data_IF_016940848311
#
_entry.id   IF_016940848311
#
_cell.length_a   1.000
_cell.length_b   1.000
_cell.length_c   1.000
_cell.angle_alpha   90.00
_cell.angle_beta   90.00
_cell.angle_gamma   90.00
#
_symmetry.space_group_name_H-M   'P 1'
#
loop_
_entity.id
_entity.type
_entity.pdbx_description
1 polymer ?
#
# COMPACT_ATOMS: atom_id res chain seq x y z
N UNK A 1 13.80 -16.15 -20.20
CA UNK A 1 12.43 -16.08 -20.02
C UNK A 1 11.20 -16.77 -19.02
N UNK A 2 10.95 -17.80 -19.64
CA UNK A 2 9.91 -18.50 -18.34
C UNK A 2 10.46 -18.73 -17.01
N UNK A 3 12.40 -19.41 -16.96
CA UNK A 3 12.57 -19.23 -15.05
C UNK A 3 12.81 -17.68 -14.70
N UNK A 4 13.02 -16.63 -15.03
CA UNK A 4 12.81 -15.70 -15.17
C UNK A 4 11.38 -14.64 -14.20
N UNK A 5 10.10 -15.12 -15.10
CA UNK A 5 9.01 -15.03 -14.79
C UNK A 5 8.56 -15.34 -13.67
N UNK A 6 8.64 -17.25 -13.24
CA UNK A 6 8.21 -17.36 -12.57
C UNK A 6 9.13 -17.10 -10.98
N UNK A 7 10.55 -16.59 -11.25
CA UNK A 7 11.18 -16.77 -9.83
C UNK A 7 10.77 -15.22 -9.00
N UNK A 8 10.17 -13.69 -10.38
CA UNK A 8 9.39 -13.11 -10.07
C UNK A 8 8.12 -13.18 -9.34
N UNK A 9 7.24 -13.79 -10.05
CA UNK A 9 6.30 -14.33 -9.66
C UNK A 9 6.09 -14.81 -8.36
N UNK A 10 7.41 -15.74 -8.07
CA UNK A 10 7.22 -16.26 -6.21
C UNK A 10 7.68 -15.61 -5.40
N UNK A 11 8.46 -14.36 -5.95
CA UNK A 11 9.06 -13.44 -5.05
C UNK A 11 7.88 -12.02 -4.74
N UNK A 12 7.08 -11.99 -5.89
CA UNK A 12 5.67 -10.89 -5.56
C UNK A 12 4.94 -11.77 -4.38
N UNK A 13 4.87 -12.80 -4.52
CA UNK A 13 4.16 -13.38 -3.69
C UNK A 13 4.25 -14.33 -2.28
N UNK A 14 5.23 -13.57 -1.59
CA UNK A 14 6.18 -14.38 -0.65
C UNK A 14 6.75 -13.24 -0.06
N UNK A 15 6.28 -12.39 0.72
CA UNK A 15 6.68 -11.01 1.10
C UNK A 15 6.70 -11.15 2.40
N UNK A 16 5.61 -12.16 2.97
CA UNK A 16 5.79 -11.77 4.28
C UNK A 16 4.39 -11.01 4.99
N UNK A 17 4.08 -10.36 3.90
CA UNK A 17 2.68 -8.86 4.42
C UNK A 17 1.58 -9.49 3.50
N UNK A 18 0.27 -9.87 3.70
CA UNK A 18 -0.67 -10.18 3.01
C UNK A 18 -1.24 -9.55 2.08
N UNK A 19 -0.84 -8.40 2.49
CA UNK A 19 -1.78 -6.95 1.60
C UNK A 19 -0.61 -6.89 0.80
N UNK A 20 0.53 -7.03 0.80
CA UNK A 20 1.91 -6.61 -0.39
C UNK A 20 1.82 -8.35 -1.01
N UNK A 21 1.15 -9.63 -0.93
CA UNK A 21 1.34 -10.25 -1.53
C UNK A 21 -0.13 -10.40 -2.10
N UNK A 22 -1.09 -9.45 -2.23
CA UNK A 22 -2.50 -9.32 -2.87
C UNK A 22 -1.95 -8.34 -3.62
N UNK A 23 -1.63 -7.15 -3.58
CA UNK A 23 -1.49 -5.90 -4.16
C UNK A 23 -0.21 -6.27 -5.62
N UNK A 24 0.93 -6.95 -4.77
CA UNK A 24 1.69 -6.83 -5.75
C UNK A 24 1.51 -8.54 -6.86
N UNK A 25 1.28 -9.81 -5.91
CA UNK A 25 1.20 -10.85 -6.32
C UNK A 25 0.18 -11.20 -7.24
N UNK A 26 -0.96 -10.61 -7.31
CA UNK A 26 -2.18 -10.93 -8.42
C UNK A 26 -2.00 -9.49 -9.46
N UNK A 27 -1.44 -8.55 -9.24
CA UNK A 27 -0.52 -7.85 -10.52
C UNK A 27 0.38 -8.58 -11.47
N UNK A 28 1.24 -8.73 -10.71
CA UNK A 28 2.40 -9.69 -11.20
C UNK A 28 2.27 -11.47 -11.78
N UNK A 29 1.36 -11.85 -11.51
CA UNK A 29 0.27 -13.18 -12.17
C UNK A 29 -0.44 -12.76 -13.60
N UNK A 30 -0.81 -11.84 -13.79
CA UNK A 30 -1.48 -11.16 -14.82
C UNK A 30 -0.63 -10.28 -16.02
N UNK A 31 0.64 -9.85 -15.68
CA UNK A 31 1.44 -8.81 -16.37
C UNK A 31 2.69 -9.45 -16.67
N UNK A 32 3.63 -10.18 -15.69
CA UNK A 32 4.69 -10.63 -16.03
C UNK A 32 4.36 -11.76 -17.20
N UNK A 33 3.35 -12.76 -17.36
CA UNK A 33 3.87 -13.75 -18.33
C UNK A 33 3.94 -12.74 -20.29
N UNK A 34 3.47 -11.39 -20.13
CA UNK A 34 3.60 -10.82 -21.42
C UNK A 34 4.61 -9.65 -21.42
N UNK A 35 5.46 -9.56 -20.69
CA UNK A 35 6.93 -8.80 -20.58
C UNK A 35 7.70 -8.76 -20.93
N UNK A 36 8.12 -7.80 -21.74
CA UNK A 36 9.60 -8.09 -22.38
C UNK A 36 10.82 -7.97 -20.85
N UNK A 37 12.08 -8.40 -21.64
CA UNK A 37 13.18 -8.28 -20.35
C UNK A 37 13.89 -6.79 -19.84
N UNK A 38 12.75 -5.68 -20.25
CA UNK A 38 13.59 -4.60 -20.03
C UNK A 38 12.24 -4.29 -19.15
N UNK A 39 10.80 -4.73 -18.85
CA UNK A 39 10.45 -4.74 -18.22
C UNK A 39 9.97 -5.57 -16.69
N UNK A 40 10.82 -6.40 -17.28
CA UNK A 40 11.07 -7.74 -16.22
C UNK A 40 12.44 -6.77 -15.29
N UNK A 41 13.42 -6.41 -15.63
CA UNK A 41 14.36 -5.93 -14.95
C UNK A 41 13.93 -4.86 -14.22
N UNK A 42 12.96 -3.96 -15.13
CA UNK A 42 11.91 -2.71 -14.35
C UNK A 42 11.29 -3.44 -13.23
N UNK A 43 10.52 -4.79 -13.23
CA UNK A 43 9.95 -5.37 -12.10
C UNK A 43 10.82 -5.77 -10.90
N UNK A 44 12.16 -6.22 -11.21
CA UNK A 44 13.02 -6.40 -10.10
C UNK A 44 13.51 -5.51 -9.62
N UNK A 45 13.73 -4.33 -10.55
CA UNK A 45 14.25 -3.19 -9.22
C UNK A 45 13.06 -2.70 -8.57
N UNK A 46 11.59 -3.12 -8.32
CA UNK A 46 10.45 -2.64 -7.65
C UNK A 46 10.87 -3.34 -6.95
N UNK A 47 10.71 -5.14 -6.99
CA UNK A 47 10.71 -6.19 -6.26
C UNK A 47 12.26 -6.24 -4.92
N UNK A 48 13.19 -5.14 -5.04
CA UNK A 48 14.06 -4.86 -4.54
C UNK A 48 13.76 -3.91 -3.38
N UNK A 49 12.84 -3.43 -3.27
CA UNK A 49 12.49 -2.61 -2.59
C UNK A 49 11.40 -3.00 -1.06
N UNK A 50 11.97 -2.39 0.17
CA UNK A 50 11.37 -3.01 1.40
C UNK A 50 9.30 -2.86 1.47
N UNK A 51 8.80 -3.69 2.14
CA UNK A 51 7.64 -4.03 2.27
C UNK A 51 7.13 -2.29 2.60
N UNK A 52 7.61 -1.98 3.46
CA UNK A 52 6.38 -0.54 4.40
C UNK A 52 6.67 0.78 3.44
N UNK A 53 7.57 0.21 2.71
CA UNK A 53 7.73 2.08 1.95
C UNK A 53 6.70 1.67 0.48
N UNK A 54 7.35 0.32 -0.09
CA UNK A 54 6.77 -0.02 -1.10
C UNK A 54 5.33 0.16 -1.21
N UNK A 55 4.75 -0.44 0.03
CA UNK A 55 3.16 -0.49 0.39
C UNK A 55 2.42 1.21 0.36
N UNK A 56 3.66 1.77 1.33
CA UNK A 56 3.00 3.64 1.46
C UNK A 56 3.20 4.09 -0.16
N UNK A 57 4.06 3.82 -0.92
CA UNK A 57 3.97 4.28 -2.13
C UNK A 57 2.89 3.78 -2.90
N UNK A 58 2.69 2.45 -2.84
CA UNK A 58 1.59 1.98 -3.60
C UNK A 58 0.66 2.30 -3.29
N UNK A 59 0.02 2.77 -2.05
CA UNK A 59 -1.38 3.23 -1.40
C UNK A 59 -1.61 4.71 -1.58
N UNK A 60 -0.68 5.54 -1.71
CA UNK A 60 -0.32 6.52 -1.68
C UNK A 60 -0.47 7.48 -0.58
N UNK A 61 0.25 6.78 0.41
CA UNK A 61 0.15 7.52 1.99
C UNK A 61 1.94 8.30 1.88
N UNK A 62 2.78 8.05 0.97
CA UNK A 62 3.80 8.86 0.75
C UNK A 62 4.15 8.64 -0.97
N UNK A 63 4.96 9.75 -1.46
CA UNK A 63 5.56 10.15 -2.43
C UNK A 63 7.16 9.19 -2.40
N UNK A 64 6.71 8.10 -3.82
CA UNK A 64 8.14 7.87 -4.05
C UNK A 64 9.04 7.93 -4.58
N UNK A 65 10.49 7.86 -4.47
CA UNK A 65 11.37 8.70 -4.51
C UNK A 65 11.49 8.69 -6.49
N UNK A 66 12.43 9.81 -7.12
CA UNK A 66 12.01 9.87 -8.55
C UNK A 66 12.64 8.61 -9.11
N UNK A 67 13.45 8.08 -8.83
CA UNK A 67 14.27 6.58 -9.72
C UNK A 67 12.59 5.90 -9.58
N UNK A 68 12.13 5.68 -8.63
CA UNK A 68 10.82 5.00 -8.62
C UNK A 68 9.80 4.96 -9.21
N UNK A 69 9.55 6.62 -9.91
CA UNK A 69 8.72 7.33 -10.04
C UNK A 69 8.73 6.88 -11.50
N UNK A 70 10.11 6.92 -12.29
CA UNK A 70 10.37 6.66 -13.24
C UNK A 70 10.33 4.95 -13.58
N UNK A 71 10.06 4.51 -13.04
CA UNK A 71 10.32 2.97 -13.15
C UNK A 71 8.58 2.37 -13.76
N UNK A 72 8.78 1.95 -14.99
CA UNK A 72 7.60 1.73 -15.84
C UNK A 72 6.53 0.54 -15.17
N UNK A 73 7.26 -0.35 -14.53
CA UNK A 73 6.83 -1.64 -14.08
C UNK A 73 5.79 -1.24 -12.49
N UNK A 74 6.86 -0.25 -12.01
CA UNK A 74 6.06 1.02 -10.63
C UNK A 74 4.63 1.35 -10.79
N UNK A 75 4.88 2.69 -12.28
CA UNK A 75 3.76 3.16 -12.76
C UNK A 75 2.49 2.69 -12.74
N UNK A 76 2.83 1.50 -13.37
CA UNK A 76 1.65 0.54 -14.21
C UNK A 76 0.65 -0.07 -13.12
N UNK A 77 1.98 -0.46 -12.39
CA UNK A 77 1.40 -1.25 -10.61
C UNK A 77 0.37 -0.54 -9.62
N UNK A 78 0.91 1.06 -9.89
CA UNK A 78 0.35 2.17 -8.56
C UNK A 78 -1.05 2.44 -9.35
N UNK A 79 -0.84 2.65 -10.61
CA UNK A 79 -2.01 2.55 -11.60
C UNK A 79 -2.80 1.41 -10.89
N UNK A 80 -2.63 0.90 -11.28
CA UNK A 80 -3.81 -0.34 -11.29
C UNK A 80 -3.99 -1.07 -9.40
N UNK A 81 -3.68 0.00 -8.39
CA UNK A 81 -3.75 -0.04 -7.02
C UNK A 81 -4.69 0.74 -6.69
N UNK A 82 -4.54 2.24 -7.65
CA UNK A 82 -5.19 3.46 -7.11
C UNK A 82 -6.69 3.39 -8.13
N UNK A 83 -6.38 2.96 -9.09
CA UNK A 83 -7.87 1.92 -9.54
C UNK A 83 -8.76 1.78 -8.86
N UNK A 84 -8.52 0.21 -8.54
CA UNK A 84 -8.58 -0.45 -7.49
C UNK A 84 -9.64 -0.14 -6.18
N UNK A 85 -8.28 0.82 -5.71
CA UNK A 85 -8.93 1.74 -4.50
C UNK A 85 -10.13 2.47 -4.85
N UNK A 86 -10.01 3.45 -5.57
CA UNK A 86 -11.20 4.42 -6.31
C UNK A 86 -12.58 3.28 -6.32
N UNK A 87 -12.17 2.25 -6.94
CA UNK A 87 -13.75 1.33 -7.85
C UNK A 87 -14.06 0.57 -6.15
N UNK A 88 -13.41 0.87 -4.95
CA UNK A 88 -14.05 -0.07 -3.81
C UNK A 88 -13.56 0.29 -2.22
N UNK A 89 -13.16 1.47 -2.24
CA UNK A 89 -13.73 2.35 -1.30
C UNK A 89 -14.99 2.90 -1.24
N UNK A 90 -15.34 3.07 0.26
CA UNK A 90 -16.47 3.98 0.87
C UNK A 90 -15.61 5.47 0.87
N UNK A 91 -16.08 6.60 0.18
CA UNK A 91 -15.98 7.72 0.55
C UNK A 91 -16.19 8.31 1.56
N UNK A 92 -17.63 7.46 2.34
CA UNK A 92 -17.74 8.34 3.58
C UNK A 92 -17.34 7.38 4.58
N UNK A 93 -16.42 6.49 4.62
CA UNK A 93 -15.35 6.12 4.96
C UNK A 93 -13.93 6.43 5.48
N UNK A 94 -13.85 7.03 4.66
CA UNK A 94 -12.11 7.58 4.36
C UNK A 94 -11.90 8.95 5.53
N UNK A 95 -11.07 8.89 5.84
CA UNK A 95 -9.75 9.79 6.56
C UNK A 95 -9.65 11.17 5.67
N UNK A 96 -10.25 12.39 6.19
CA UNK A 96 -9.96 13.43 5.81
C UNK A 96 -8.35 13.66 5.16
N UNK A 97 -8.01 14.07 4.62
CA UNK A 97 -6.21 14.47 4.38
C UNK A 97 -6.24 15.15 5.48
N UNK A 98 -4.80 15.46 6.02
CA UNK A 98 -4.00 15.89 6.76
C UNK A 98 -4.50 15.97 8.59
N UNK A 99 -5.27 15.29 8.85
CA UNK A 99 -5.72 14.23 9.74
C UNK A 99 -4.59 13.63 10.56
N UNK A 100 -3.99 14.13 11.53
CA UNK A 100 -3.18 13.16 12.12
C UNK A 100 -3.49 11.50 12.85
N UNK A 101 -2.99 10.79 12.63
CA UNK A 101 -3.72 9.58 13.16
C UNK A 101 -3.70 9.80 14.72
N UNK A 102 -4.51 10.48 15.17
CA UNK A 102 -5.22 9.50 16.95
C UNK A 102 -4.91 8.55 17.52
N UNK A 103 -4.13 7.98 17.99
CA UNK A 103 -4.32 6.59 18.48
C UNK A 103 -4.99 7.13 20.08
N UNK A 104 -6.33 6.68 19.81
CA UNK A 104 -6.75 6.82 21.34
C UNK A 104 -7.08 5.81 22.27
N UNK A 105 -5.85 5.19 21.70
CA UNK A 105 -5.13 3.98 23.28
C UNK A 105 -4.56 4.43 24.17
N UNK A 106 -3.72 5.86 24.25
CA UNK A 106 -2.98 7.03 24.65
C UNK A 106 -3.50 7.32 25.95
N UNK A 107 -4.36 6.35 26.92
CA UNK A 107 -5.04 7.12 28.02
C UNK A 107 -4.40 6.90 29.56
N UNK A 108 -3.07 6.64 29.27
CA UNK A 108 -2.24 6.98 30.51
C UNK A 108 -2.11 8.00 31.01
N UNK A 109 -2.82 8.91 30.13
CA UNK A 109 -2.21 10.51 30.67
C UNK A 109 -3.70 11.14 29.93
N UNK A 110 -4.58 11.02 30.80
CA UNK A 110 -5.90 11.91 30.32
C UNK A 110 -5.93 13.06 30.58
N UNK A 111 -5.33 14.06 29.81
CA UNK A 111 -5.95 15.35 29.41
C UNK A 111 -6.83 15.44 28.35
N UNK A 112 -8.17 15.60 29.15
CA UNK A 112 -9.34 15.88 28.07
C UNK A 112 -8.73 16.49 26.83
N UNK A 113 -8.51 16.27 25.67
CA UNK A 113 -8.40 17.00 24.29
C UNK A 113 -9.97 18.31 24.50
N UNK A 114 -9.56 19.00 23.90
CA UNK A 114 -10.67 20.53 23.51
C UNK A 114 -12.49 19.92 22.82
N UNK A 115 -12.68 18.67 22.88
CA UNK A 115 -13.88 18.38 22.37
C UNK A 115 -14.85 17.26 23.21
N UNK A 116 -14.57 16.95 23.86
CA UNK A 116 -14.70 16.01 25.03
C UNK A 116 -16.20 15.88 25.48
N UNK A 117 -16.92 15.87 24.39
CA UNK A 117 -18.62 16.03 25.10
C UNK A 117 -18.59 15.21 26.79
N UNK A 118 -19.34 15.60 27.35
CA UNK A 118 -19.36 15.49 28.88
C UNK A 118 -20.21 14.08 28.50
N UNK A 119 -19.51 12.47 28.99
CA UNK A 119 -20.33 11.93 29.26
C UNK A 119 -21.45 11.73 30.64
N UNK A 120 -23.01 11.32 30.23
CA UNK A 120 -23.61 11.18 31.26
C UNK A 120 -23.82 10.42 32.56
N UNK A 121 -23.86 10.69 33.63
CA UNK A 121 -23.47 9.99 34.84
C UNK A 121 -24.68 8.81 35.28
N UNK A 122 -23.70 8.22 35.77
CA UNK A 122 -24.31 6.50 35.64
C UNK A 122 -25.05 6.65 37.17
N UNK A 123 -25.87 6.92 37.37
CA UNK A 123 -26.66 6.47 38.59
C UNK A 123 -26.62 5.03 39.33
N UNK A 124 -26.14 4.54 40.58
CA UNK A 124 -25.80 3.66 41.35
C UNK A 124 -26.45 3.22 41.35
#
# INVERSE_FOLDING_TARGET
MVPLVNRLLYRSKQRGFLEMDLLVGLWAERNLPSMDDSQLAAMETVLDQENPDLFKWLTGQEEAPQAMQANPAFVDMKHNVEERLAAHRDNAAMSQPGKDWVRGWDDWNSSPGPNAMAAPERKE
#
